data_IF_153124757181
#
_entry.id   IF_153124757181
#
_cell.length_a   1.000
_cell.length_b   1.000
_cell.length_c   1.000
_cell.angle_alpha   90.00
_cell.angle_beta   90.00
_cell.angle_gamma   90.00
#
_symmetry.space_group_name_H-M   'P 1'
#
loop_
_entity.id
_entity.type
_entity.pdbx_description
1 polymer ?
#
# COMPACT_ATOMS: atom_id res chain seq x y z
N UNK A 1 -1.13 -23.15 -7.92
CA UNK A 1 -0.06 -22.60 -7.42
C UNK A 1 -0.14 -21.40 -8.00
N UNK A 2 0.41 -19.93 -7.09
CA UNK A 2 -0.05 -19.01 -7.55
C UNK A 2 1.73 -18.32 -7.60
N UNK A 3 1.61 -17.34 -8.23
CA UNK A 3 3.43 -16.67 -8.31
C UNK A 3 3.38 -15.51 -7.92
N UNK A 4 4.45 -15.00 -6.74
CA UNK A 4 4.18 -13.27 -6.44
C UNK A 4 5.28 -12.77 -7.22
N UNK A 5 5.18 -11.74 -7.47
CA UNK A 5 6.25 -10.93 -8.67
C UNK A 5 6.64 -9.33 -7.71
N UNK A 6 7.73 -9.17 -7.52
CA UNK A 6 8.42 -7.88 -7.19
C UNK A 6 10.02 -7.72 -7.49
N UNK A 7 10.16 -6.62 -7.07
CA UNK A 7 11.61 -6.00 -7.32
C UNK A 7 12.50 -6.43 -5.99
N UNK A 8 13.60 -6.93 -6.02
CA UNK A 8 14.69 -7.12 -5.17
C UNK A 8 15.23 -5.65 -4.61
N UNK A 9 16.07 -5.89 -3.89
CA UNK A 9 16.68 -5.00 -3.22
C UNK A 9 18.43 -4.27 -4.21
N UNK A 10 18.61 -4.88 -5.31
CA UNK A 10 19.07 -4.52 -6.41
C UNK A 10 17.84 -3.60 -7.51
N UNK A 11 16.82 -4.13 -7.79
CA UNK A 11 15.68 -3.77 -8.41
C UNK A 11 15.86 -4.17 -9.78
N UNK A 12 15.95 -5.54 -9.37
CA UNK A 12 15.28 -6.82 -10.19
C UNK A 12 14.69 -7.17 -9.96
N UNK A 13 13.87 -7.80 -11.68
CA UNK A 13 12.00 -8.23 -10.50
C UNK A 13 12.13 -9.62 -10.51
N UNK A 14 11.90 -10.41 -9.44
CA UNK A 14 12.05 -11.56 -8.98
C UNK A 14 10.37 -12.41 -8.91
N UNK A 15 10.75 -13.51 -9.32
CA UNK A 15 9.38 -14.51 -9.21
C UNK A 15 9.59 -15.69 -8.21
N UNK A 16 8.41 -16.13 -7.38
CA UNK A 16 7.99 -16.70 -6.67
C UNK A 16 7.06 -17.32 -5.99
N UNK A 17 6.79 -18.60 -6.37
CA UNK A 17 5.99 -19.70 -5.96
C UNK A 17 5.34 -19.28 -4.64
N UNK A 18 3.93 -19.23 -4.29
CA UNK A 18 3.31 -18.89 -2.98
C UNK A 18 2.12 -19.94 -2.83
N UNK A 19 1.69 -20.23 -1.81
CA UNK A 19 0.21 -20.76 -1.58
C UNK A 19 -0.30 -19.61 -1.11
N UNK A 20 -1.72 -19.57 -1.75
CA UNK A 20 -2.61 -18.53 -1.50
C UNK A 20 -3.60 -19.15 -0.73
N UNK A 21 -3.65 -18.72 0.61
CA UNK A 21 -4.87 -18.65 1.41
C UNK A 21 -5.79 -17.73 1.70
N UNK A 22 -7.36 -17.77 1.10
CA UNK A 22 -8.31 -16.38 1.67
C UNK A 22 -8.71 -16.80 3.34
N UNK A 23 -8.18 -15.42 4.07
CA UNK A 23 -8.34 -15.16 5.36
C UNK A 23 -9.36 -14.33 5.40
N UNK A 24 -10.10 -14.12 6.20
CA UNK A 24 -11.07 -13.31 6.89
C UNK A 24 -10.29 -12.39 8.30
N UNK A 25 -11.00 -10.77 8.23
CA UNK A 25 -10.53 -10.16 9.61
C UNK A 25 -11.64 -9.53 9.80
N UNK A 26 -11.82 -8.67 10.90
CA UNK A 26 -12.26 -7.59 11.54
C UNK A 26 -11.79 -6.38 11.45
N UNK A 27 -12.04 -5.38 10.79
CA UNK A 27 -11.05 -4.11 11.09
C UNK A 27 -11.68 -3.33 12.68
N UNK A 28 -10.62 -3.46 13.24
CA UNK A 28 -10.84 -2.44 14.24
C UNK A 28 -11.61 -1.29 13.90
N UNK A 29 -12.16 -0.48 15.12
CA UNK A 29 -12.68 0.75 15.05
C UNK A 29 -11.88 2.21 14.93
N UNK A 30 -10.83 2.09 15.84
CA UNK A 30 -9.83 2.95 15.99
C UNK A 30 -8.76 3.11 14.63
N UNK A 31 -9.28 4.44 13.66
CA UNK A 31 -8.34 4.74 12.54
C UNK A 31 -6.97 5.66 13.51
N UNK A 32 -5.87 5.28 13.22
CA UNK A 32 -4.44 6.48 12.91
C UNK A 32 -4.39 7.23 12.07
N UNK A 33 -4.08 8.00 11.98
CA UNK A 33 -3.78 9.05 10.72
C UNK A 33 -2.23 9.04 10.92
N UNK A 34 -1.96 8.59 9.69
CA UNK A 34 -0.82 8.69 9.18
C UNK A 34 -0.14 9.39 8.37
N UNK A 35 0.95 10.60 8.22
CA UNK A 35 1.44 11.45 7.46
C UNK A 35 1.98 10.98 6.51
N UNK A 36 2.63 11.38 5.41
CA UNK A 36 2.74 10.97 4.11
C UNK A 36 3.95 12.24 4.07
N UNK A 37 5.10 12.07 4.57
CA UNK A 37 5.99 13.20 4.29
C UNK A 37 7.01 12.95 3.00
N UNK A 38 7.25 13.72 2.32
CA UNK A 38 8.50 13.72 1.26
C UNK A 38 10.11 13.79 2.13
N UNK A 39 10.46 13.01 1.92
CA UNK A 39 12.25 13.06 2.42
C UNK A 39 13.04 13.70 0.73
N UNK A 40 12.61 13.88 -0.10
CA UNK A 40 13.51 14.11 -1.17
C UNK A 40 12.82 15.35 -2.09
N UNK A 41 13.48 16.45 -2.82
CA UNK A 41 12.79 17.15 -3.37
C UNK A 41 13.20 16.55 -4.98
N UNK A 42 11.72 17.11 -6.01
CA UNK A 42 11.74 16.08 -7.28
C UNK A 42 10.70 16.76 -7.86
N UNK A 43 11.24 17.08 -9.14
CA UNK A 43 10.80 17.86 -10.46
C UNK A 43 9.68 16.58 -10.67
N UNK A 44 8.21 17.30 -10.70
CA UNK A 44 7.45 16.21 -11.20
C UNK A 44 6.45 16.53 -12.66
N UNK A 45 6.11 16.20 -13.40
CA UNK A 45 5.44 16.16 -14.74
C UNK A 45 4.33 15.50 -14.85
N UNK A 46 3.02 16.29 -15.31
CA UNK A 46 1.85 16.26 -15.05
C UNK A 46 1.91 14.86 -16.14
N UNK A 47 0.87 13.93 -15.67
CA UNK A 47 0.65 12.58 -15.75
C UNK A 47 1.50 11.72 -15.84
N UNK A 48 2.66 11.84 -15.47
CA UNK A 48 3.93 10.77 -15.32
C UNK A 48 4.44 10.59 -14.08
N UNK A 49 3.71 9.32 -13.77
CA UNK A 49 3.86 8.89 -12.65
C UNK A 49 5.31 8.59 -12.21
N UNK A 50 5.75 9.16 -10.29
CA UNK A 50 7.04 9.44 -10.03
C UNK A 50 6.97 8.67 -8.64
N UNK A 51 8.13 7.63 -8.38
CA UNK A 51 7.98 7.15 -7.32
C UNK A 51 9.16 8.06 -6.48
N UNK A 52 8.62 8.66 -4.90
CA UNK A 52 9.04 9.34 -4.24
C UNK A 52 9.74 9.29 -3.11
N UNK A 53 10.51 9.24 -2.46
CA UNK A 53 10.99 8.98 -1.16
C UNK A 53 10.27 9.53 -0.10
N UNK A 54 9.81 8.49 1.05
CA UNK A 54 9.24 9.16 2.05
C UNK A 54 9.56 9.10 3.41
N UNK A 55 9.53 10.23 4.22
CA UNK A 55 9.98 9.75 5.77
C UNK A 55 9.09 8.02 6.20
N UNK A 56 10.18 7.49 6.44
CA UNK A 56 10.08 5.61 6.93
C UNK A 56 8.68 6.08 7.98
N UNK A 57 7.46 5.06 7.32
CA UNK A 57 6.54 5.05 8.38
C UNK A 57 6.83 3.36 8.98
N UNK A 58 6.86 3.03 9.94
CA UNK A 58 6.52 1.23 10.05
C UNK A 58 5.01 1.29 10.87
N UNK A 59 4.94 -0.07 10.15
CA UNK A 59 3.60 -0.68 10.16
C UNK A 59 3.80 -1.67 11.06
N UNK A 60 3.09 -2.17 12.10
CA UNK A 60 3.70 -3.14 13.27
C UNK A 60 2.32 -4.09 12.48
N UNK A 61 2.83 -5.40 13.27
CA UNK A 61 1.66 -6.26 12.59
C UNK A 61 -0.06 -6.19 12.65
N UNK A 62 -0.28 -6.87 11.72
CA UNK A 62 -2.01 -6.48 11.68
C UNK A 62 -2.50 -5.11 11.01
N UNK A 63 -1.63 -3.99 10.72
CA UNK A 63 -1.99 -2.99 10.23
C UNK A 63 -2.11 -2.92 8.71
N UNK A 64 -3.82 -2.31 8.84
CA UNK A 64 -3.96 -2.09 7.79
C UNK A 64 -3.99 -1.00 6.57
N UNK A 65 -3.44 -0.59 5.35
CA UNK A 65 -3.05 0.90 5.47
C UNK A 65 -3.79 0.96 4.16
N UNK A 66 -5.07 2.23 4.23
CA UNK A 66 -6.36 2.70 3.03
C UNK A 66 -5.80 3.97 3.36
N UNK A 67 -5.84 4.30 2.01
CA UNK A 67 -5.44 6.13 1.50
C UNK A 67 -6.68 6.81 2.16
N UNK A 68 -6.27 7.70 2.59
CA UNK A 68 -7.44 8.69 2.34
C UNK A 68 -7.37 9.61 1.08
N UNK A 69 -8.43 9.48 0.89
CA UNK A 69 -8.89 9.77 -0.61
C UNK A 69 -9.10 11.47 -1.31
N UNK A 70 -8.75 12.49 0.30
CA UNK A 70 -8.85 13.30 0.11
C UNK A 70 -7.53 14.11 -0.55
N UNK A 71 -7.88 14.77 -1.61
CA UNK A 71 -6.83 15.77 -2.17
C UNK A 71 -5.67 16.61 -1.29
N UNK A 72 -4.74 16.64 -0.70
CA UNK A 72 -3.67 17.42 0.16
C UNK A 72 -2.96 17.85 -1.07
N UNK A 73 -2.16 17.75 -1.64
CA UNK A 73 -1.14 17.94 -2.64
C UNK A 73 -1.75 18.83 -3.97
N UNK A 74 -1.37 20.16 -3.54
CA UNK A 74 -1.80 20.73 -5.22
C UNK A 74 -1.64 20.12 -6.39
N UNK A 75 -0.15 19.52 -6.50
CA UNK A 75 0.44 19.02 -7.76
C UNK A 75 -0.66 17.77 -7.98
N UNK A 76 -0.76 16.82 -7.18
CA UNK A 76 -1.51 15.20 -7.37
C UNK A 76 -1.54 14.34 -6.23
N UNK A 77 -1.77 13.38 -6.53
CA UNK A 77 -2.12 12.48 -5.43
C UNK A 77 -1.32 11.34 -5.16
N UNK A 78 -1.37 10.69 -4.27
CA UNK A 78 -0.62 9.31 -3.88
C UNK A 78 -1.09 7.95 -4.39
N UNK A 79 -1.18 6.95 -5.45
CA UNK A 79 -1.97 6.09 -6.06
C UNK A 79 -1.26 4.90 -5.12
N UNK A 80 -0.36 4.75 -4.76
CA UNK A 80 0.14 3.72 -4.34
C UNK A 80 1.27 3.86 -3.52
N UNK A 81 1.75 2.93 -2.00
CA UNK A 81 2.71 3.05 -0.95
C UNK A 81 2.99 1.89 -1.17
N UNK A 82 4.66 1.84 -0.95
CA UNK A 82 5.12 0.91 -0.64
C UNK A 82 6.91 0.85 -0.24
N UNK A 83 7.09 -0.48 -0.02
CA UNK A 83 9.40 -0.72 -0.02
C UNK A 83 9.60 -1.33 -1.31
N UNK A 84 10.96 -1.04 -1.12
CA UNK A 84 11.84 -1.87 -1.97
C UNK A 84 11.59 -3.44 -1.57
N UNK A 85 11.97 -4.34 -2.24
CA UNK A 85 11.50 -6.12 -1.57
C UNK A 85 10.54 -6.80 -1.69
N UNK A 86 10.73 -7.84 -1.14
CA UNK A 86 9.50 -8.72 -0.95
C UNK A 86 8.45 -8.37 0.07
N UNK A 87 7.14 -8.07 -0.86
CA UNK A 87 5.85 -8.31 0.25
C UNK A 87 5.75 -8.72 1.35
N UNK A 88 5.49 -8.20 2.33
CA UNK A 88 5.63 -9.16 3.71
C UNK A 88 4.24 -9.62 3.98
N UNK A 89 4.32 -10.27 4.90
CA UNK A 89 2.53 -10.83 5.05
C UNK A 89 2.03 -9.66 6.35
N UNK A 90 0.60 -9.88 6.30
CA UNK A 90 0.28 -8.95 7.05
C UNK A 90 0.45 -9.20 9.03
N UNK A 91 1.26 -10.16 9.23
CA UNK A 91 1.36 -10.89 10.58
C UNK A 91 2.90 -10.02 10.80
N UNK A 92 3.87 -9.44 10.03
CA UNK A 92 4.97 -9.16 9.70
C UNK A 92 5.27 -7.38 9.81
N UNK A 93 6.13 -7.02 10.68
CA UNK A 93 6.47 -5.76 10.84
C UNK A 93 6.73 -5.69 9.25
N UNK A 94 6.20 -4.29 8.75
CA UNK A 94 6.45 -3.81 7.69
C UNK A 94 6.59 -2.34 7.74
N UNK A 95 7.56 -1.45 6.28
CA UNK A 95 7.37 -0.14 6.35
C UNK A 95 7.34 0.45 5.03
N UNK A 96 6.93 1.56 5.04
CA UNK A 96 6.88 2.32 3.75
C UNK A 96 7.65 3.19 3.92
N UNK A 97 8.41 3.33 2.58
CA UNK A 97 9.72 3.95 2.24
C UNK A 97 9.37 4.73 1.31
N UNK A 98 8.79 4.36 -0.18
CA UNK A 98 8.28 5.05 -1.16
C UNK A 98 6.90 5.16 -1.49
N UNK A 99 6.59 6.07 -2.33
CA UNK A 99 5.34 6.67 -2.75
C UNK A 99 5.35 6.24 -4.34
N UNK A 100 4.26 5.74 -4.72
CA UNK A 100 4.18 6.24 -6.32
C UNK A 100 2.49 7.72 -6.42
N UNK A 101 3.79 8.68 -6.89
CA UNK A 101 2.51 9.58 -6.77
C UNK A 101 2.75 10.24 -8.66
N UNK A 102 0.89 10.38 -8.64
CA UNK A 102 0.25 10.64 -9.73
C UNK A 102 0.54 12.26 -9.78
N UNK A 103 1.31 13.27 -10.61
CA UNK A 103 0.87 14.54 -10.76
C UNK A 103 -0.33 14.86 -11.78
N UNK A 104 -0.90 15.99 -11.25
CA UNK A 104 -1.88 16.58 -12.23
C UNK A 104 -1.38 17.61 -12.77
N UNK A 105 -0.26 17.90 -12.48
CA UNK A 105 0.24 19.55 -12.82
C UNK A 105 2.44 19.32 -12.75
N UNK A 106 2.68 19.96 -14.19
CA UNK A 106 4.06 20.27 -13.52
C UNK A 106 4.48 20.89 -12.60
N UNK A 107 5.55 20.61 -11.91
CA UNK A 107 6.01 21.33 -10.66
C UNK A 107 6.72 20.71 -9.72
N UNK A 108 7.46 20.98 -8.77
CA UNK A 108 8.67 20.33 -8.37
C UNK A 108 7.83 20.43 -6.42
N UNK A 109 8.23 18.82 -5.69
CA UNK A 109 7.64 18.62 -4.63
C UNK A 109 9.28 18.52 -3.88
N UNK A 110 8.65 18.80 -2.82
CA UNK A 110 9.86 19.70 -1.88
C UNK A 110 9.72 18.54 -0.76
N UNK A 111 11.92 17.99 -0.32
CA UNK A 111 11.77 17.73 1.14
C UNK A 111 10.86 18.38 2.23
N UNK A 112 9.80 17.50 3.41
CA UNK A 112 9.12 17.75 4.32
C UNK A 112 7.69 18.10 3.89
N UNK A 113 7.30 18.57 2.35
CA UNK A 113 5.69 18.30 1.88
C UNK A 113 4.84 16.92 2.28
N UNK A 114 4.20 17.29 2.74
CA UNK A 114 2.65 16.48 3.16
C UNK A 114 2.24 15.92 1.81
N UNK A 115 2.38 15.02 1.70
CA UNK A 115 1.93 14.32 0.03
C UNK A 115 0.49 13.64 0.07
N UNK A 116 0.58 12.71 1.15
CA UNK A 116 -0.59 12.27 2.13
C UNK A 116 -1.40 12.42 3.14
N UNK A 117 -2.00 11.17 3.32
CA UNK A 117 -2.78 11.17 4.65
C UNK A 117 -2.93 9.86 4.51
N UNK A 118 -2.46 8.51 5.48
CA UNK A 118 -3.22 7.32 5.41
C UNK A 118 -4.02 7.23 6.24
N UNK A 119 -5.08 6.09 6.27
CA UNK A 119 -5.84 5.61 7.79
C UNK A 119 -4.96 4.57 7.78
N UNK A 120 -4.91 4.12 9.27
CA UNK A 120 -4.13 2.79 9.73
C UNK A 120 -5.14 2.15 10.59
N UNK A 121 -5.84 1.07 10.31
CA UNK A 121 -6.39 0.61 10.62
C UNK A 121 -5.66 -0.80 11.58
N UNK A 122 -6.54 -1.51 12.28
CA UNK A 122 -5.62 -2.95 13.01
C UNK A 122 -7.10 -3.91 11.89
N UNK A 123 -6.33 -4.87 12.08
CA UNK A 123 -6.86 -6.56 11.33
C UNK A 123 -7.20 -7.18 12.97
N UNK A 124 -8.16 -7.50 12.96
CA UNK A 124 -7.92 -8.77 14.09
C UNK A 124 -8.62 -9.92 13.38
N UNK A 125 -7.92 -11.42 13.54
CA UNK A 125 -8.39 -12.43 12.57
C UNK A 125 -9.52 -12.88 13.24
N UNK A 126 -10.37 -13.56 12.22
CA UNK A 126 -11.61 -13.60 12.46
C UNK A 126 -11.71 -15.78 12.66
N UNK A 127 -10.79 -15.91 12.22
CA UNK A 127 -10.41 -17.24 11.82
C UNK A 127 -11.07 -17.88 10.58
N UNK A 128 -11.54 -18.44 9.82
CA UNK A 128 -12.24 -18.95 8.29
C UNK A 128 -13.34 -18.73 8.16
N UNK A 129 -13.63 -17.67 7.09
CA UNK A 129 -15.07 -17.24 6.47
C UNK A 129 -15.97 -17.98 6.57
N UNK A 130 -17.22 -17.58 6.50
CA UNK A 130 -17.95 -18.27 7.16
C UNK A 130 -18.49 -19.12 5.45
N UNK A 131 -19.66 -20.15 5.44
CA UNK A 131 -19.43 -21.21 4.18
C UNK A 131 -21.03 -20.18 2.87
N UNK A 132 -21.42 -18.80 3.99
CA UNK A 132 -21.87 -17.64 2.95
C UNK A 132 -20.68 -16.88 2.06
N UNK A 133 -19.95 -16.74 2.79
CA UNK A 133 -18.90 -15.58 2.68
C UNK A 133 -18.14 -16.32 1.41
N UNK A 134 -17.49 -17.86 1.99
CA UNK A 134 -16.90 -18.67 1.05
C UNK A 134 -17.22 -18.93 -0.80
N UNK A 135 -19.10 -19.35 -0.39
CA UNK A 135 -19.64 -19.46 -1.49
C UNK A 135 -19.63 -18.75 -2.13
N UNK A 136 -19.71 -16.64 -1.72
CA UNK A 136 -19.57 -15.57 -2.65
C UNK A 136 -18.69 -15.82 -3.38
N UNK A 137 -17.20 -16.16 -2.39
CA UNK A 137 -15.49 -16.13 -3.16
C UNK A 137 -15.81 -17.20 -3.98
N UNK A 138 -16.14 -18.10 -3.87
CA UNK A 138 -16.09 -19.24 -5.20
C UNK A 138 -16.72 -19.30 -6.01
N UNK A 139 -18.32 -18.47 -6.28
CA UNK A 139 -18.92 -18.06 -7.42
C UNK A 139 -17.89 -17.44 -8.24
N UNK A 140 -17.52 -16.01 -7.69
CA UNK A 140 -16.44 -15.24 -8.02
C UNK A 140 -15.14 -15.71 -9.03
N UNK A 141 -14.76 -16.98 -8.42
CA UNK A 141 -13.39 -17.60 -9.35
C UNK A 141 -13.81 -18.43 -10.03
N UNK A 142 -15.06 -18.79 -10.29
CA UNK A 142 -15.65 -19.34 -11.87
C UNK A 142 -16.15 -18.74 -12.92
N UNK A 143 -16.58 -17.72 -12.37
CA UNK A 143 -16.68 -16.66 -13.58
C UNK A 143 -15.81 -16.28 -14.96
N UNK A 144 -15.60 -16.65 -16.14
CA UNK A 144 -14.26 -16.11 -16.90
C UNK A 144 -13.50 -14.67 -16.69
#
# INVERSE_FOLDING_TARGET
>A
MSKIVFWDDKGEIQRQDIETTVTSYDLGTLGIWESVISQEDKKVKNDKVEKITIKKIKLPPRAIVIPCIFKRHALGYVESVGSPGKAKKIEEDREIKEVYFRPVSDGEIKTDDLLAVLNVLYARPKGEPSQSEMKWFKRRRMQP
#
